data_IF_573633490261
#
_entry.id   IF_573633490261
#
_cell.length_a   1.000
_cell.length_b   1.000
_cell.length_c   1.000
_cell.angle_alpha   90.00
_cell.angle_beta   90.00
_cell.angle_gamma   90.00
#
_symmetry.space_group_name_H-M   'P 1'
#
loop_
_entity.id
_entity.type
_entity.pdbx_description
1 polymer ?
#
# COMPACT_ATOMS: atom_id res chain seq x y z
N UNK A 1 22.58 -12.75 0.53
CA UNK A 1 21.58 -12.04 1.94
C UNK A 1 20.23 -11.31 0.95
N UNK A 2 19.35 -11.31 1.39
CA UNK A 2 17.67 -11.17 1.50
C UNK A 2 17.21 -10.10 2.35
N UNK A 3 17.10 -8.99 1.72
CA UNK A 3 16.75 -7.65 2.11
C UNK A 3 15.40 -7.29 2.13
N UNK A 4 14.42 -6.95 3.32
CA UNK A 4 12.81 -6.68 2.71
C UNK A 4 12.65 -5.43 3.56
N UNK A 5 11.98 -4.33 2.79
CA UNK A 5 11.62 -3.27 4.26
C UNK A 5 10.06 -3.45 3.92
N UNK A 6 9.68 -2.41 4.48
CA UNK A 6 8.28 -2.67 5.09
C UNK A 6 7.91 -0.99 5.28
N UNK A 7 7.09 -0.90 4.38
CA UNK A 7 5.99 1.35 4.82
C UNK A 7 4.62 0.65 4.87
N UNK A 8 4.08 1.58 5.47
CA UNK A 8 3.08 1.79 6.01
C UNK A 8 2.48 2.68 5.63
N UNK A 9 1.15 2.86 4.47
CA UNK A 9 0.63 4.13 3.57
C UNK A 9 -1.15 3.98 3.79
N UNK A 10 -1.22 5.28 4.32
CA UNK A 10 -3.21 5.21 3.99
C UNK A 10 -3.42 5.96 2.63
N UNK A 11 -4.49 5.31 2.61
CA UNK A 11 -4.94 5.51 0.66
C UNK A 11 -6.34 6.14 1.38
N UNK A 12 -7.13 6.55 0.68
CA UNK A 12 -9.00 6.87 0.43
C UNK A 12 -9.17 7.14 -1.04
N UNK A 13 -10.53 6.61 -0.99
CA UNK A 13 -11.14 6.95 -2.31
C UNK A 13 -12.63 6.92 -1.79
N UNK A 14 -13.39 7.40 -2.73
CA UNK A 14 -14.80 8.21 -2.94
C UNK A 14 -15.83 6.57 -2.76
N UNK A 15 -14.99 5.54 -3.72
CA UNK A 15 -15.74 4.81 -4.37
C UNK A 15 -15.34 3.32 -3.79
N UNK A 16 -14.35 2.86 -3.00
CA UNK A 16 -14.71 1.46 -2.75
C UNK A 16 -13.06 0.95 -2.25
N UNK A 17 -13.39 0.29 -1.08
CA UNK A 17 -11.43 0.01 -0.70
C UNK A 17 -10.74 -0.39 -1.84
N UNK A 18 -11.27 -0.92 -2.38
CA UNK A 18 -10.63 -1.17 -3.62
C UNK A 18 -9.79 -0.36 -4.40
N UNK A 19 -10.51 0.19 -4.36
CA UNK A 19 -10.28 1.60 -5.50
C UNK A 19 -9.31 2.45 -4.56
N UNK A 20 -9.12 2.17 -3.20
CA UNK A 20 -8.16 2.98 -2.37
C UNK A 20 -6.64 2.14 -2.37
N UNK A 21 -7.26 1.25 -2.38
CA UNK A 21 -5.70 -0.17 -2.18
C UNK A 21 -5.22 0.25 -4.09
N UNK A 22 -5.86 0.66 -4.56
CA UNK A 22 -5.42 0.37 -5.96
C UNK A 22 -4.27 1.85 -6.20
N UNK A 23 -5.16 2.57 -5.54
CA UNK A 23 -4.34 4.27 -5.52
C UNK A 23 -2.95 4.00 -5.42
N UNK A 24 -3.12 3.27 -3.95
CA UNK A 24 -2.21 3.47 -3.38
C UNK A 24 -0.93 2.92 -3.63
N UNK A 25 -1.11 1.49 -4.29
CA UNK A 25 -0.08 0.59 -5.18
C UNK A 25 0.25 1.24 -6.39
N UNK A 26 -0.80 2.05 -7.01
CA UNK A 26 -0.53 2.86 -8.08
C UNK A 26 0.73 3.69 -7.84
N UNK A 27 0.62 4.22 -6.84
CA UNK A 27 1.33 5.68 -5.91
C UNK A 27 2.78 4.65 -5.98
N UNK A 28 2.86 4.11 -5.19
CA UNK A 28 4.08 2.78 -4.82
C UNK A 28 4.75 2.56 -5.54
N UNK A 29 4.28 2.18 -6.91
CA UNK A 29 4.89 1.74 -7.66
C UNK A 29 5.67 2.55 -8.45
N UNK A 30 5.66 4.08 -8.57
CA UNK A 30 6.20 5.09 -9.13
C UNK A 30 7.58 5.16 -8.26
N UNK A 31 7.73 5.02 -7.18
CA UNK A 31 8.95 5.19 -6.10
C UNK A 31 9.56 4.38 -5.48
N UNK A 32 8.77 2.73 -5.66
CA UNK A 32 9.02 1.97 -5.20
C UNK A 32 8.80 0.88 -6.23
N UNK A 33 10.31 -0.04 -5.66
CA UNK A 33 10.77 -1.35 -6.82
C UNK A 33 10.26 -2.76 -5.85
N UNK A 34 9.83 -3.22 -6.36
CA UNK A 34 10.89 -4.96 -5.60
C UNK A 34 9.24 -4.83 -5.01
N UNK A 35 7.87 -4.26 -4.86
CA UNK A 35 6.62 -4.63 -4.09
C UNK A 35 5.98 -6.27 -4.83
N UNK A 36 6.37 -7.22 -3.20
CA UNK A 36 6.13 -8.44 -3.15
C UNK A 36 4.88 -8.99 -2.59
N UNK A 37 4.66 -7.72 -1.67
CA UNK A 37 3.40 -7.71 -0.60
C UNK A 37 2.72 -6.93 -0.31
N UNK A 38 1.34 -6.85 -0.07
CA UNK A 38 0.35 -6.04 0.27
C UNK A 38 -0.23 -6.56 1.42
N UNK A 39 -0.59 -5.97 2.72
CA UNK A 39 -0.99 -6.26 3.85
C UNK A 39 -2.17 -5.18 4.14
N UNK A 40 -3.67 -5.73 4.21
CA UNK A 40 -4.49 -4.85 5.17
C UNK A 40 -4.73 -4.61 6.10
N UNK A 41 -3.89 -3.78 6.93
CA UNK A 41 -3.62 -3.44 8.51
C UNK A 41 -5.22 -3.06 9.39
N UNK A 42 -5.88 -2.24 8.41
CA UNK A 42 -6.91 -1.53 8.81
C UNK A 42 -8.11 -0.71 7.73
N UNK A 43 -9.22 -0.65 7.39
CA UNK A 43 -9.96 -0.67 7.00
C UNK A 43 -10.85 0.38 7.54
N UNK A 44 -11.56 1.25 7.46
CA UNK A 44 -12.07 2.63 7.95
C UNK A 44 -13.03 2.87 6.97
N UNK A 45 -14.29 3.46 7.60
CA UNK A 45 -15.24 4.37 6.46
C UNK A 45 -15.53 5.89 7.06
N UNK A 46 -15.64 6.63 6.53
CA UNK A 46 -15.67 8.22 6.83
C UNK A 46 -17.10 8.38 6.41
N UNK A 47 -17.65 8.99 7.54
CA UNK A 47 -19.41 8.66 7.81
C UNK A 47 -19.54 11.12 7.93
N UNK A 48 -20.48 10.94 6.60
CA UNK A 48 -20.43 12.18 6.70
C UNK A 48 -22.29 12.45 6.17
N UNK A 49 -22.89 12.93 6.85
CA UNK A 49 -24.38 13.32 6.86
C UNK A 49 -25.31 11.98 6.74
N UNK A 50 -24.74 11.33 7.66
CA UNK A 50 -25.66 9.59 7.44
C UNK A 50 -25.32 9.16 6.36
N UNK A 51 -24.28 9.25 5.40
CA UNK A 51 -23.51 8.16 4.53
C UNK A 51 -22.26 8.41 4.09
N UNK A 52 -21.78 6.87 3.85
CA UNK A 52 -20.39 7.18 3.53
C UNK A 52 -19.78 8.01 2.65
N UNK A 53 -18.87 8.61 3.31
CA UNK A 53 -18.15 9.97 2.44
C UNK A 53 -16.92 9.20 1.37
N UNK A 54 -16.26 8.62 2.42
CA UNK A 54 -14.76 7.79 2.33
C UNK A 54 -14.35 6.75 2.75
N UNK A 55 -13.69 6.11 1.73
CA UNK A 55 -13.38 4.23 2.42
C UNK A 55 -12.00 4.73 2.53
N UNK A 56 -11.43 4.30 3.08
CA UNK A 56 -9.60 4.45 4.10
C UNK A 56 -9.25 2.53 4.42
N UNK A 57 -8.19 2.80 3.90
CA UNK A 57 -6.89 1.88 3.79
C UNK A 57 -5.97 2.13 4.41
N UNK A 58 -5.30 1.08 5.24
CA UNK A 58 -4.34 1.08 6.25
C UNK A 58 -3.27 0.03 5.67
N UNK A 59 -2.59 0.22 4.49
CA UNK A 59 -2.00 -0.91 3.74
C UNK A 59 -0.15 -1.06 4.68
N UNK A 60 0.30 -2.23 4.85
CA UNK A 60 1.79 -2.37 5.11
C UNK A 60 2.04 -2.78 3.36
N UNK A 61 3.33 -2.25 2.94
CA UNK A 61 3.59 -2.66 1.83
C UNK A 61 4.62 -3.94 2.15
N UNK A 62 5.13 -4.67 1.72
CA UNK A 62 6.42 -5.39 1.72
C UNK A 62 7.23 -5.23 0.41
N UNK A 63 8.37 -4.71 0.50
CA UNK A 63 9.52 -5.34 -1.16
C UNK A 63 10.58 -5.22 -0.51
N UNK A 64 11.06 -6.20 -1.44
CA UNK A 64 12.78 -6.56 -1.64
C UNK A 64 13.71 -5.55 -1.96
N UNK A 65 14.54 -5.54 -0.81
CA UNK A 65 15.51 -4.48 -1.38
C UNK A 65 16.61 -5.35 -1.95
N UNK A 66 16.49 -5.32 -3.16
CA UNK A 66 17.31 -5.54 -4.92
C UNK A 66 18.65 -6.53 -3.79
N UNK A 67 18.08 -8.32 -3.66
CA UNK A 67 19.07 -8.89 -3.96
C UNK A 67 20.20 -9.04 -4.98
N UNK A 68 19.85 -8.44 -6.16
CA UNK A 68 20.77 -8.08 -7.25
C UNK A 68 21.94 -7.31 -6.53
N UNK A 69 21.89 -6.09 -6.14
CA UNK A 69 23.02 -5.69 -5.15
C UNK A 69 23.85 -6.43 -4.51
N UNK A 70 23.15 -7.37 -3.72
CA UNK A 70 24.37 -8.79 -3.02
C UNK A 70 25.11 -9.55 -4.03
N UNK A 71 23.63 -9.65 -5.39
CA UNK A 71 24.35 -11.07 -5.65
C UNK A 71 25.41 -10.75 -7.04
N UNK A 72 25.76 -9.47 -7.20
CA UNK A 72 26.77 -9.46 -8.49
C UNK A 72 27.96 -8.73 -7.95
N UNK A 73 27.95 -9.44 -6.49
CA UNK A 73 29.91 -8.94 -6.29
C UNK A 73 29.95 -10.70 -6.43
#
# INVERSE_FOLDING_TARGET
MWVSKVSQIIGSSPSSFEDAAQSVLTRANRTLRGITGIEVVEKRLKVEEGGIAEYRVHLRLTFDMAPWSETHW
#
